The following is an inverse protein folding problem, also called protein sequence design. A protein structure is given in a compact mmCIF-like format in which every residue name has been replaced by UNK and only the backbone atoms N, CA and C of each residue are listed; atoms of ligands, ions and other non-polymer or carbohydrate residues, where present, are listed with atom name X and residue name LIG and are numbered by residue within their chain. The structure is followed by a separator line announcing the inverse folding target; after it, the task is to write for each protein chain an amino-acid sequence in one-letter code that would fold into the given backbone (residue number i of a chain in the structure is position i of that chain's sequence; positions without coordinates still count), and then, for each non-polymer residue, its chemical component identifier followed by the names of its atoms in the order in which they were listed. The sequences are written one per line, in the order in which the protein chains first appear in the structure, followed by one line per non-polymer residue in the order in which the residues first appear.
data_IF_621163257440
#
_entry.id   IF_621163257440
#
_cell.length_a   1.000
_cell.length_b   1.000
_cell.length_c   1.000
_cell.angle_alpha   90.00
_cell.angle_beta   90.00
_cell.angle_gamma   90.00
#
_symmetry.space_group_name_H-M   'P 1'
#
loop_
_entity.id
_entity.type
_entity.pdbx_description
1 polymer ?
#
# COMPACT_ATOMS: atom_id res chain seq x y z
N UNK A 1 9.83 -3.90 -8.01
CA UNK A 1 9.47 -4.61 -7.20
C UNK A 1 9.90 -5.99 -6.55
N UNK A 2 9.77 -6.14 -5.67
CA UNK A 2 10.56 -7.30 -5.08
C UNK A 2 10.23 -7.58 -3.63
N UNK A 3 10.25 -8.86 -3.33
CA UNK A 3 9.70 -9.61 -1.76
C UNK A 3 10.92 -10.30 -1.52
N UNK A 4 11.10 -10.40 -0.06
CA UNK A 4 12.26 -10.99 0.20
C UNK A 4 11.64 -12.25 1.11
N UNK A 5 13.10 -13.08 1.27
CA UNK A 5 12.49 -14.28 2.17
C UNK A 5 11.96 -14.15 3.59
N UNK A 6 11.70 -12.51 4.07
CA UNK A 6 10.98 -12.41 5.27
C UNK A 6 9.46 -12.03 5.23
N UNK A 7 9.39 -11.90 3.61
CA UNK A 7 7.82 -11.64 3.02
C UNK A 7 7.63 -9.89 3.15
N UNK A 8 9.02 -9.03 3.31
CA UNK A 8 8.96 -7.92 2.75
C UNK A 8 9.18 -7.61 1.82
N UNK A 9 8.21 -6.52 1.01
CA UNK A 9 7.89 -6.15 -0.41
C UNK A 9 9.01 -4.65 -0.56
N UNK A 10 9.67 -4.57 -1.14
CA UNK A 10 10.41 -3.06 -1.59
C UNK A 10 9.99 -2.99 -3.37
N UNK A 11 9.63 -1.35 -2.87
CA UNK A 11 9.81 -1.25 -4.25
C UNK A 11 10.43 0.37 -4.36
N UNK A 12 11.26 0.73 -4.98
CA UNK A 12 11.72 1.95 -5.18
C UNK A 12 11.01 2.79 -6.30
N UNK A 13 11.04 4.24 -6.67
CA UNK A 13 10.15 4.64 -7.33
C UNK A 13 10.51 6.31 -7.23
N UNK A 14 10.57 7.03 -8.52
CA UNK A 14 10.57 8.45 -8.36
C UNK A 14 8.92 9.14 -8.54
N UNK A 15 9.15 10.25 -7.82
CA UNK A 15 7.95 11.06 -7.81
C UNK A 15 7.99 12.17 -9.12
N UNK A 16 7.09 12.96 -9.83
CA UNK A 16 7.50 13.29 -11.01
C UNK A 16 6.65 14.90 -11.14
N UNK A 17 7.02 15.41 -11.91
CA UNK A 17 6.29 17.03 -11.66
C UNK A 17 4.45 16.81 -11.68
N UNK A 18 4.16 15.68 -12.39
CA UNK A 18 2.72 15.51 -12.33
C UNK A 18 2.08 15.03 -10.54
N UNK A 19 2.75 14.75 -10.04
CA UNK A 19 2.43 14.44 -8.86
C UNK A 19 2.56 15.63 -7.89
N UNK A 20 3.09 16.52 -8.05
CA UNK A 20 3.16 18.00 -7.39
C UNK A 20 1.88 18.74 -6.47
N UNK A 21 2.26 18.74 -5.45
CA UNK A 21 1.33 19.53 -4.43
C UNK A 21 1.94 21.12 -4.47
N UNK A 22 2.73 20.96 -2.82
CA UNK A 22 3.51 22.26 -2.75
C UNK A 22 4.85 22.03 -3.52
N UNK A 23 5.30 23.54 -3.79
CA UNK A 23 6.30 23.43 -4.35
C UNK A 23 7.74 22.59 -4.25
N UNK A 24 8.14 21.88 -5.37
CA UNK A 24 9.43 20.40 -5.27
C UNK A 24 8.44 19.40 -4.13
N UNK A 25 7.70 18.89 -4.05
CA UNK A 25 6.90 17.92 -2.66
C UNK A 25 5.82 16.98 -3.61
N UNK A 26 5.01 16.30 -3.52
CA UNK A 26 4.17 15.27 -3.50
C UNK A 26 3.19 15.84 -3.06
N UNK A 27 2.01 15.59 -3.61
CA UNK A 27 0.60 15.80 -2.88
C UNK A 27 0.29 15.11 -2.25
N UNK A 28 -0.28 15.07 -0.76
CA UNK A 28 -0.58 13.70 0.12
C UNK A 28 -1.69 12.48 -0.37
N UNK A 29 -2.39 12.84 -1.37
CA UNK A 29 -2.81 11.80 -2.30
C UNK A 29 -2.13 10.66 -3.27
N UNK A 30 -0.73 11.16 -3.53
CA UNK A 30 -0.06 10.65 -4.33
C UNK A 30 0.66 9.88 -2.78
N UNK A 31 1.30 9.57 -2.18
CA UNK A 31 1.70 9.36 -1.17
C UNK A 31 0.83 8.23 -0.83
N UNK A 32 -0.25 8.31 -0.31
CA UNK A 32 -1.59 7.64 0.00
C UNK A 32 -1.67 6.64 -1.03
N UNK A 33 -1.63 6.74 -2.07
CA UNK A 33 -1.74 5.96 -3.33
C UNK A 33 -0.82 4.91 -3.12
N UNK A 34 0.23 5.30 -3.55
CA UNK A 34 1.90 4.20 -3.34
C UNK A 34 1.66 3.61 -2.29
N UNK A 35 1.24 4.43 -1.04
CA UNK A 35 1.42 3.13 0.49
C UNK A 35 0.34 2.21 0.33
N UNK A 36 -1.02 2.59 -0.36
CA UNK A 36 -2.15 1.54 -0.76
C UNK A 36 -2.01 0.48 -1.47
N UNK A 37 -1.25 0.78 -2.56
CA UNK A 37 -0.61 -0.30 -3.43
C UNK A 37 0.36 -1.30 -2.99
N UNK A 38 1.60 -0.59 -2.17
CA UNK A 38 2.10 -1.53 -1.71
C UNK A 38 1.69 -2.50 -0.71
N UNK A 39 0.64 -1.98 0.00
CA UNK A 39 0.37 -2.37 1.44
C UNK A 39 -0.90 -3.49 1.02
N UNK A 40 -1.42 -3.25 -0.23
CA UNK A 40 -2.09 -4.33 -0.87
C UNK A 40 -1.61 -5.53 -1.36
N UNK A 41 -0.46 -4.86 -2.30
CA UNK A 41 0.35 -6.02 -3.08
C UNK A 41 1.31 -6.84 -2.60
N UNK A 42 1.49 -6.51 -0.98
CA UNK A 42 2.44 -7.90 -0.23
C UNK A 42 0.94 -8.86 0.31
N UNK A 43 0.15 -8.48 0.44
CA UNK A 43 -1.27 -9.78 1.09
C UNK A 43 -1.58 -10.14 -0.21
N UNK A 44 -1.48 -9.69 -1.34
CA UNK A 44 -1.73 -10.68 -2.71
C UNK A 44 -0.43 -11.33 -3.02
N UNK A 45 0.61 -10.79 -2.74
CA UNK A 45 2.06 -11.67 -3.30
C UNK A 45 2.05 -12.92 -1.98
N UNK A 46 1.55 -12.84 -0.86
CA UNK A 46 1.31 -13.76 -0.31
C UNK A 46 0.44 -14.71 -0.08
N UNK A 47 -0.63 -14.69 -1.44
CA UNK A 47 -1.49 -15.65 -1.96
C UNK A 47 -3.27 -14.99 -1.18
N UNK A 48 -3.35 -13.93 -0.95
CA UNK A 48 -4.48 -14.03 -0.14
C UNK A 48 -5.22 -13.04 -1.36
N UNK A 49 -6.72 -13.08 -1.56
CA UNK A 49 -7.39 -12.24 -2.63
C UNK A 49 -7.99 -11.52 -1.45
N UNK A 50 -7.94 -10.05 -1.42
CA UNK A 50 -8.55 -9.26 -0.53
C UNK A 50 -9.08 -7.90 -0.75
N UNK A 51 -9.72 -7.20 -0.57
CA UNK A 51 -10.33 -5.85 -0.58
C UNK A 51 -9.86 -4.79 0.72
N UNK A 52 -9.28 -3.69 0.31
CA UNK A 52 -8.84 -2.84 1.13
C UNK A 52 -10.50 -2.24 2.22
N UNK A 53 -10.37 -2.52 3.58
CA UNK A 53 -11.57 -2.24 4.25
C UNK A 53 -11.41 -1.13 4.66
N UNK A 54 -9.69 -0.92 5.24
CA UNK A 54 -9.57 0.58 5.78
C UNK A 54 -7.88 0.80 5.56
N UNK A 55 -7.89 1.94 5.42
CA UNK A 55 -6.01 2.17 5.40
C UNK A 55 -5.88 3.88 6.05
N UNK A 56 -5.19 3.90 7.01
CA UNK A 56 -4.43 4.86 8.07
C UNK A 56 -3.54 5.16 7.20
N UNK A 57 -2.82 6.50 6.70
CA UNK A 57 -1.88 7.16 6.53
C UNK A 57 -1.53 7.86 7.23
N UNK A 58 -0.13 8.07 8.04
CA UNK A 58 0.42 9.48 8.66
C UNK A 58 1.34 9.64 8.06
N UNK A 59 1.23 11.11 7.57
CA UNK A 59 2.32 12.13 7.06
C UNK A 59 3.41 12.19 8.20
N UNK A 60 4.73 11.96 7.86
CA UNK A 60 5.42 12.76 8.56
C UNK A 60 6.39 13.63 8.38
N UNK A 61 7.04 13.55 7.12
CA UNK A 61 7.86 14.55 5.86
C UNK A 61 7.19 14.24 5.24
N UNK A 62 6.89 15.52 4.34
CA UNK A 62 6.46 15.74 2.64
C UNK A 62 7.61 15.18 2.06
N UNK A 63 7.09 14.16 0.68
CA UNK A 63 7.79 13.88 -0.07
C UNK A 63 8.35 14.55 -1.47
N UNK A 64 10.15 14.50 -1.28
CA UNK A 64 10.81 15.49 -2.57
C UNK A 64 10.38 14.59 -3.74
N UNK A 65 10.25 15.57 -5.12
CA UNK A 65 10.33 15.41 -6.42
C UNK A 65 11.73 15.01 -6.74
N UNK A 66 11.37 13.96 -7.95
CA UNK A 66 12.54 13.74 -8.63
C UNK A 66 13.34 13.44 -8.12
N UNK A 67 13.81 12.62 -6.59
CA UNK A 67 14.63 11.85 -5.69
C UNK A 67 13.81 10.36 -5.76
N UNK A 68 15.25 9.48 -5.79
CA UNK A 68 14.75 8.29 -4.93
C UNK A 68 14.18 7.50 -3.65
N UNK A 69 12.93 7.15 -3.83
CA UNK A 69 12.14 6.92 -2.80
C UNK A 69 12.18 5.37 -2.53
N UNK A 70 11.94 5.30 -1.44
CA UNK A 70 11.74 3.20 -1.21
C UNK A 70 10.39 2.92 -0.44
N UNK A 71 9.43 2.38 -0.98
CA UNK A 71 8.35 2.07 -0.51
C UNK A 71 8.54 0.47 0.25
N UNK A 72 8.28 0.56 1.23
CA UNK A 72 8.42 -0.80 2.33
C UNK A 72 6.95 -1.39 2.50
N UNK A 73 6.53 -2.84 2.44
CA UNK A 73 5.12 -2.95 3.41
C UNK A 73 5.67 -4.24 3.53
N UNK A 74 4.63 -4.80 4.92
CA UNK A 74 4.68 -6.20 5.39
C UNK A 74 3.36 -6.55 5.81
N UNK A 75 3.31 -7.88 5.89
CA UNK A 75 1.99 -8.50 6.61
C UNK A 75 2.16 -8.44 8.41
N UNK A 76 1.73 -7.65 9.03
CA UNK A 76 1.37 -8.12 10.46
C UNK A 76 0.50 -9.02 11.28
N UNK A 77 -0.54 -9.24 10.38
CA UNK A 77 -1.49 -10.38 10.86
C UNK A 77 -2.04 -10.81 10.49
N UNK A 78 -2.73 -12.24 10.20
CA UNK A 78 -3.46 -13.16 9.04
C UNK A 78 -4.73 -13.32 10.12
N UNK A 79 -5.73 -13.26 10.06
CA UNK A 79 -6.50 -13.67 10.50
C UNK A 79 -7.75 -14.46 10.05
N UNK A 80 -8.72 -14.96 10.45
CA UNK A 80 -9.50 -15.71 9.31
C UNK A 80 -10.76 -15.05 8.76
N UNK A 81 -10.88 -13.48 8.74
CA UNK A 81 -11.58 -13.38 7.91
C UNK A 81 -10.70 -11.68 7.44
N UNK A 82 -9.89 -11.71 7.81
CA UNK A 82 -8.86 -10.45 7.63
C UNK A 82 -7.37 -10.04 7.88
N UNK A 83 -6.65 -9.82 6.92
CA UNK A 83 -5.50 -9.05 6.90
C UNK A 83 -4.77 -8.27 7.30
N UNK A 84 -3.99 -7.59 8.07
CA UNK A 84 -3.46 -6.23 8.67
C UNK A 84 -1.85 -6.44 8.22
N UNK A 85 -1.94 -4.76 7.01
CA UNK A 85 -0.36 -4.61 6.55
C UNK A 85 0.13 -3.55 6.95
N UNK A 86 1.78 -3.18 6.98
CA UNK A 86 2.00 -2.18 7.59
C UNK A 86 2.77 -1.74 6.06
N UNK A 87 3.08 -0.51 5.97
CA UNK A 87 3.79 0.53 4.81
C UNK A 87 4.78 1.39 5.02
N UNK A 88 5.68 1.66 4.84
CA UNK A 88 6.22 3.38 5.25
C UNK A 88 6.98 3.53 3.71
N UNK A 89 7.34 4.71 3.69
CA UNK A 89 8.29 5.59 2.54
C UNK A 89 9.21 5.95 3.56
N UNK A 90 10.21 5.61 2.56
CA UNK A 90 11.38 5.86 3.17
C UNK A 90 12.59 6.99 2.33
N UNK A 91 12.88 7.98 2.55
CA UNK A 91 13.86 8.93 2.21
C UNK A 91 15.26 8.50 1.57
N UNK A 92 15.89 9.34 1.10
CA UNK A 92 17.11 8.91 0.76
C UNK A 92 18.16 8.71 2.06
N UNK A 93 17.46 9.40 2.64
CA UNK A 93 18.67 9.84 4.16
C UNK A 93 18.13 8.57 5.13
N UNK A 94 17.30 7.72 5.13
CA UNK A 94 16.67 6.67 5.73
C UNK A 94 15.70 7.16 6.84
N UNK A 95 15.49 7.98 6.48
CA UNK A 95 14.09 8.96 7.66
C UNK A 95 13.07 8.18 6.86
N UNK A 96 11.75 8.07 8.08
CA UNK A 96 10.66 7.87 7.21
C UNK A 96 9.88 8.71 7.69
N UNK A 97 9.35 8.89 6.02
CA UNK A 97 8.35 10.39 5.60
C UNK A 97 6.74 10.28 5.51
N UNK A 98 6.34 9.06 5.28
CA UNK A 98 5.23 8.73 5.58
C UNK A 98 4.88 7.25 5.87
N UNK A 99 3.68 6.51 7.13
CA UNK A 99 3.45 5.45 7.16
C UNK A 99 2.21 4.89 7.15
N UNK A 100 1.63 3.94 7.39
CA UNK A 100 0.60 3.61 7.04
C UNK A 100 0.03 1.76 7.77
N UNK A 101 -0.62 1.40 7.47
CA UNK A 101 -1.28 0.56 8.05
C UNK A 101 -3.00 0.19 7.07
N UNK A 102 -2.93 -1.09 6.83
CA UNK A 102 -4.64 -1.40 5.96
C UNK A 102 -4.73 -2.74 6.75
N UNK A 103 -6.33 -2.49 6.46
CA UNK A 103 -7.42 -3.54 7.35
C UNK A 103 -7.63 -3.97 5.51
N UNK A 104 -7.29 -5.45 5.28
CA UNK A 104 -7.73 -6.06 3.93
C UNK A 104 -8.79 -7.14 4.73
N UNK A 105 -9.98 -7.54 3.87
CA UNK A 105 -10.87 -8.18 4.19
C UNK A 105 -10.65 -9.43 2.93
N UNK A 106 -11.07 -10.74 3.21
CA UNK A 106 -11.10 -11.73 2.14
C UNK A 106 -12.03 -11.91 1.31
N UNK A 107 -11.43 -11.67 0.13
CA UNK A 107 -12.49 -11.08 -1.02
C UNK A 107 -13.50 -12.09 -1.98
N UNK A 108 -12.79 -13.74 -2.04
CA UNK A 108 -13.02 -14.64 -2.40
C UNK A 108 -14.59 -14.43 -2.23
N UNK A 109 -15.34 -14.61 -0.84
CA UNK A 109 -16.69 -14.90 -0.70
C UNK A 109 -17.28 -13.56 -1.26
N UNK A 110 -16.77 -12.17 -1.04
CA UNK A 110 -17.28 -10.96 -1.88
C UNK A 110 -17.07 -11.26 -3.42
N UNK A 111 -16.44 -11.74 -4.04
CA UNK A 111 -16.91 -12.08 -5.43
C UNK A 111 -17.54 -13.19 -6.05
N UNK A 112 -17.58 -13.99 -5.22
CA UNK A 112 -18.39 -15.18 -5.51
C UNK A 112 -20.08 -14.81 -5.25
N UNK A 113 -20.14 -14.31 -3.79
CA UNK A 113 -21.36 -13.27 -4.05
C UNK A 113 -22.05 -12.80 -4.92
N UNK A 114 -20.91 -11.55 -5.52
CA UNK A 114 -21.35 -10.74 -6.68
C UNK A 114 -21.23 -11.50 -7.77
N UNK A 115 -20.79 -12.60 -8.22
CA UNK A 115 -21.15 -13.72 -9.43
C UNK A 115 -22.62 -14.27 -9.59
N UNK A 116 -23.00 -15.05 -8.39
CA UNK A 116 -24.23 -15.34 -8.18
C UNK A 116 -24.92 -14.83 -8.10
N UNK A 117 -25.20 -13.26 -7.66
CA UNK A 117 -26.31 -12.27 -7.49
C UNK A 117 -26.32 -11.84 -9.29
N UNK A 118 -25.06 -11.42 -9.57
CA UNK A 118 -25.33 -11.14 -11.19
C UNK A 118 -25.88 -12.21 -12.05
N UNK A 119 -25.91 -13.14 -11.61
CA UNK A 119 -26.42 -14.52 -13.12
C UNK A 119 -27.55 -14.80 -12.30
N UNK A 120 -28.25 -14.02 -11.26
CA UNK A 120 -29.68 -14.17 -11.23
C UNK A 120 -30.57 -12.61 -11.34
N UNK A 121 -29.40 -11.80 -12.18
CA UNK A 121 -30.53 -10.30 -12.37
C UNK A 121 -30.69 -10.46 -14.06
#
# INVERSE_FOLDING_TARGET
MYVNDEGILTSEFTLTDRHQGPPGHAHGGASAAILDEVMGLVVWAAGHKVLAANININYRKPLPLHQPLLAEARITEVAERKIISEGKIILPDSTVAVEGSGVYVIASRFFEKAIMNGANS
#
